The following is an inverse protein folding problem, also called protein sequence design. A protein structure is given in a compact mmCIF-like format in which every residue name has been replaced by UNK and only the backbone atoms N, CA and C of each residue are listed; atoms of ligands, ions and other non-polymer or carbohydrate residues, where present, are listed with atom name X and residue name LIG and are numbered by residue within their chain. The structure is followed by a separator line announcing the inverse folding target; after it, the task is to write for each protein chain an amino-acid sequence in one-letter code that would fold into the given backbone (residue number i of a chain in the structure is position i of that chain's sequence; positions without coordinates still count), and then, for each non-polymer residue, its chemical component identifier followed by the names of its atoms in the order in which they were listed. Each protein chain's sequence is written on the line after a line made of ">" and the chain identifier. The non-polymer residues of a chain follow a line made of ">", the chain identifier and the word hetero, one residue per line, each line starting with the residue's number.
data_IF_345250532423
#
_entry.id   IF_345250532423
#
_cell.length_a   1.000
_cell.length_b   1.000
_cell.length_c   1.000
_cell.angle_alpha   90.00
_cell.angle_beta   90.00
_cell.angle_gamma   90.00
#
_symmetry.space_group_name_H-M   'P 1'
#
loop_
_entity.id
_entity.type
_entity.pdbx_description
1 polymer ?
#
# COMPACT_ATOMS: atom_id res chain seq x y z
N UNK A 1 18.60 7.72 6.21
CA UNK A 1 17.39 8.91 5.87
C UNK A 1 16.97 9.15 4.63
N UNK A 2 16.19 8.38 4.28
CA UNK A 2 16.21 9.12 2.43
C UNK A 2 15.34 9.92 2.07
N UNK A 3 16.50 10.92 1.45
CA UNK A 3 15.60 12.20 1.00
C UNK A 3 15.08 12.14 -0.50
N UNK A 4 13.79 12.50 -1.07
CA UNK A 4 12.76 12.73 -2.31
C UNK A 4 13.58 14.01 -2.78
N UNK A 5 14.85 13.66 -3.81
CA UNK A 5 14.78 14.82 -4.72
C UNK A 5 13.39 15.16 -5.36
N UNK A 6 13.10 16.70 -5.91
CA UNK A 6 12.56 16.89 -6.95
C UNK A 6 12.53 16.70 -8.71
N UNK A 7 12.12 16.38 -9.20
CA UNK A 7 12.36 16.19 -10.61
C UNK A 7 11.35 17.20 -11.01
N UNK A 8 12.70 18.51 -11.82
CA UNK A 8 11.63 19.75 -12.20
C UNK A 8 10.94 19.38 -13.34
N UNK A 9 9.72 20.41 -13.38
CA UNK A 9 8.85 20.54 -13.85
C UNK A 9 7.45 18.85 -13.99
N UNK A 10 7.92 17.88 -13.21
CA UNK A 10 7.15 16.25 -12.92
C UNK A 10 6.66 16.67 -11.46
N UNK A 11 4.87 17.08 -11.81
CA UNK A 11 4.45 16.79 -10.61
C UNK A 11 4.63 15.35 -10.08
N UNK A 12 5.14 15.32 -8.29
CA UNK A 12 4.81 14.03 -7.86
C UNK A 12 4.02 12.70 -8.33
N UNK A 13 4.27 12.61 -9.36
CA UNK A 13 3.12 11.02 -10.03
C UNK A 13 3.51 10.24 -8.40
N UNK A 14 1.99 9.70 -7.99
CA UNK A 14 2.44 8.56 -7.34
C UNK A 14 3.70 7.58 -8.18
N UNK A 15 3.55 6.43 -7.40
CA UNK A 15 4.01 5.05 -8.13
C UNK A 15 3.29 4.46 -9.10
N UNK A 16 3.76 3.33 -10.12
CA UNK A 16 3.09 2.89 -11.05
C UNK A 16 1.35 2.65 -10.60
N UNK A 17 1.13 1.96 -9.36
CA UNK A 17 -0.03 1.57 -8.90
C UNK A 17 -0.73 2.84 -8.22
N UNK A 18 0.00 3.65 -7.64
CA UNK A 18 -1.15 4.98 -7.56
C UNK A 18 -1.51 5.83 -8.80
N UNK A 19 -0.90 5.62 -10.18
CA UNK A 19 -1.41 5.87 -11.18
C UNK A 19 -3.07 5.29 -11.72
N UNK A 20 -2.08 3.62 -11.73
CA UNK A 20 -3.50 3.01 -11.81
C UNK A 20 -4.97 2.94 -11.22
N UNK A 21 -4.44 3.18 -10.27
CA UNK A 21 -5.69 3.54 -9.42
C UNK A 21 -6.62 4.74 -9.71
N UNK A 22 -5.38 5.91 -9.97
CA UNK A 22 -6.04 7.04 -10.83
C UNK A 22 -6.94 7.40 -11.74
N UNK A 23 -6.78 5.89 -12.79
CA UNK A 23 -7.01 5.83 -14.21
C UNK A 23 -8.10 4.63 -14.03
N UNK A 24 -8.26 3.96 -13.12
CA UNK A 24 -9.43 3.11 -12.48
C UNK A 24 -9.71 2.06 -13.32
N UNK A 25 -8.50 1.52 -13.81
CA UNK A 25 -7.82 -0.06 -14.70
C UNK A 25 -8.81 -0.90 -13.96
N UNK A 26 -9.04 -1.09 -12.67
CA UNK A 26 -9.68 -1.97 -11.86
C UNK A 26 -8.91 -3.23 -11.22
N UNK A 27 -7.43 -3.16 -11.63
CA UNK A 27 -6.60 -4.16 -11.07
C UNK A 27 -4.99 -3.53 -11.57
N UNK A 28 -4.26 -3.79 -10.09
CA UNK A 28 -3.07 -2.93 -9.80
C UNK A 28 -2.30 -4.36 -9.55
N UNK A 29 -0.99 -3.91 -9.58
CA UNK A 29 0.23 -5.21 -9.38
C UNK A 29 0.68 -5.53 -8.04
N UNK A 30 -0.03 -5.55 -7.16
CA UNK A 30 -0.31 -5.58 -5.62
C UNK A 30 0.12 -7.32 -5.05
N UNK A 31 -0.48 -7.95 -5.79
CA UNK A 31 -0.20 -9.57 -5.96
C UNK A 31 1.03 -9.70 -6.00
N UNK A 32 1.69 -9.09 -7.37
CA UNK A 32 3.25 -8.89 -7.72
C UNK A 32 4.04 -8.42 -6.55
N UNK A 33 3.97 -7.21 -5.76
CA UNK A 33 4.48 -6.92 -5.23
C UNK A 33 4.63 -7.13 -3.99
N UNK A 34 3.40 -6.93 -2.95
CA UNK A 34 2.97 -7.40 -1.70
C UNK A 34 2.35 -8.77 -1.63
N UNK A 35 2.02 -9.42 -2.37
CA UNK A 35 1.95 -11.23 -2.52
C UNK A 35 3.12 -11.51 -2.71
N UNK A 36 4.04 -11.42 -3.25
CA UNK A 36 5.52 -11.92 -3.27
C UNK A 36 6.11 -12.05 -2.26
N UNK A 37 6.42 -10.58 -1.13
CA UNK A 37 6.77 -10.66 0.15
C UNK A 37 6.03 -11.88 1.25
N UNK A 38 5.02 -11.89 0.65
CA UNK A 38 4.09 -12.26 1.74
C UNK A 38 4.27 -14.02 1.44
N UNK A 39 4.34 -14.50 0.40
CA UNK A 39 4.27 -15.83 -0.33
C UNK A 39 6.12 -16.12 0.34
N UNK A 40 7.11 -15.45 -0.25
CA UNK A 40 8.45 -15.62 0.35
C UNK A 40 8.38 -15.52 2.36
N UNK A 41 7.79 -14.64 2.83
CA UNK A 41 7.15 -15.14 4.16
C UNK A 41 6.72 -16.24 4.91
N UNK A 42 5.73 -16.80 4.02
CA UNK A 42 5.04 -18.27 4.54
C UNK A 42 6.01 -19.21 4.40
N UNK A 43 6.75 -19.12 2.94
CA UNK A 43 7.47 -20.14 2.62
C UNK A 43 8.78 -20.07 3.81
N UNK A 44 9.20 -19.21 4.19
CA UNK A 44 10.52 -19.45 5.27
C UNK A 44 9.69 -18.80 6.77
N UNK A 45 9.27 -18.90 6.79
CA UNK A 45 8.45 -18.93 8.33
C UNK A 45 7.99 -17.54 9.10
N UNK A 46 8.40 -16.66 8.12
CA UNK A 46 8.43 -15.22 8.74
C UNK A 46 7.11 -14.42 8.32
N UNK A 47 6.75 -14.29 9.59
CA UNK A 47 4.90 -13.03 9.32
C UNK A 47 5.01 -11.63 8.40
N UNK A 48 4.36 -11.65 7.74
CA UNK A 48 3.87 -10.55 6.55
C UNK A 48 2.95 -9.78 6.83
N UNK A 49 2.40 -9.54 7.72
CA UNK A 49 1.12 -8.81 8.51
C UNK A 49 1.02 -7.95 7.56
N UNK A 50 1.75 -6.85 7.63
CA UNK A 50 1.38 -5.90 6.94
C UNK A 50 1.63 -5.77 5.36
N UNK A 51 2.00 -6.28 4.85
CA UNK A 51 2.16 -6.99 2.88
C UNK A 51 0.65 -7.77 2.83
N UNK A 52 0.37 -8.69 3.66
CA UNK A 52 -0.61 -9.23 3.66
C UNK A 52 -2.17 -8.08 3.51
N UNK A 53 -2.22 -7.41 4.81
CA UNK A 53 -3.17 -6.32 5.02
C UNK A 53 -3.13 -4.92 3.52
N UNK A 54 -1.68 -4.73 3.33
CA UNK A 54 -1.34 -3.79 2.24
C UNK A 54 -1.77 -4.63 0.57
N UNK A 55 -1.69 -5.63 0.46
CA UNK A 55 -2.16 -6.24 -0.71
C UNK A 55 -3.84 -6.73 -0.92
N UNK A 56 -4.18 -6.65 0.61
CA UNK A 56 -6.05 -6.37 0.43
C UNK A 56 -6.44 -5.78 0.35
N UNK A 57 -5.75 -4.21 0.94
CA UNK A 57 -6.55 -3.05 0.84
C UNK A 57 -6.17 -2.61 -0.50
N UNK A 58 -4.81 -2.66 -1.00
CA UNK A 58 -4.90 -1.96 -2.50
C UNK A 58 -6.05 -2.83 -3.50
N UNK A 59 -6.19 -4.30 -3.45
CA UNK A 59 -7.03 -4.93 -4.45
C UNK A 59 -8.23 -4.43 -4.19
N UNK A 60 -8.71 -4.63 -3.10
CA UNK A 60 -9.95 -3.63 -3.10
C UNK A 60 -10.21 -2.26 -2.96
N UNK A 61 -9.37 -1.44 -3.39
CA UNK A 61 -9.20 -0.07 -3.69
C UNK A 61 -9.14 -0.33 -5.48
N UNK A 62 -8.50 -1.48 -6.15
CA UNK A 62 -8.68 -1.50 -7.57
C UNK A 62 -9.53 -1.72 -7.73
N UNK A 63 -10.17 -3.10 -7.55
CA UNK A 63 -11.99 -3.74 -7.77
C UNK A 63 -12.78 -2.68 -7.56
N UNK A 64 -13.00 -1.37 -6.29
CA UNK A 64 -13.84 -0.59 -6.09
C UNK A 64 -13.74 0.67 -7.07
N UNK A 65 -12.47 0.49 -7.66
CA UNK A 65 -12.27 1.99 -8.47
C UNK A 65 -11.79 2.93 -7.61
N UNK A 66 -11.50 2.70 -6.35
CA UNK A 66 -11.69 4.21 -5.22
C UNK A 66 -10.19 4.77 -5.58
N UNK A 67 -10.47 5.90 -5.45
CA UNK A 67 -9.22 7.12 -5.67
C UNK A 67 -8.02 6.46 -5.00
N UNK A 68 -7.12 6.77 -5.42
CA UNK A 68 -5.94 6.68 -4.54
C UNK A 68 -5.71 7.90 -3.46
N UNK A 69 -5.18 7.01 -2.25
CA UNK A 69 -4.86 8.03 -0.63
C UNK A 69 -6.24 8.94 -0.52
N UNK A 70 -7.38 7.95 -0.77
CA UNK A 70 -8.87 8.11 -0.10
C UNK A 70 -9.07 7.14 1.10
N UNK A 71 -8.01 6.84 1.56
CA UNK A 71 -7.86 5.98 2.82
C UNK A 71 -7.24 7.44 3.71
N UNK A 72 -7.81 7.66 5.05
CA UNK A 72 -7.06 8.48 6.11
C UNK A 72 -6.01 7.32 6.45
N UNK A 73 -4.42 7.81 6.80
CA UNK A 73 -3.90 6.95 7.32
C UNK A 73 -4.06 7.03 8.97
N UNK A 74 -4.94 7.43 9.48
CA UNK A 74 -5.31 7.27 10.73
C UNK A 74 -5.98 5.68 10.68
N UNK A 75 -6.99 5.20 9.59
CA UNK A 75 -7.64 4.16 9.19
C UNK A 75 -6.91 3.27 9.32
N UNK A 76 -5.98 3.28 7.87
CA UNK A 76 -4.80 2.63 8.01
C UNK A 76 -4.06 1.87 8.80
N UNK A 77 -3.63 2.69 9.98
CA UNK A 77 -3.19 2.52 10.83
C UNK A 77 -3.85 1.97 12.21
N UNK A 78 -4.89 1.79 12.39
CA UNK A 78 -6.25 1.01 13.06
C UNK A 78 -6.07 -0.21 12.38
N UNK A 79 -6.22 -0.55 11.14
CA UNK A 79 -6.04 -1.48 10.37
C UNK A 79 -4.79 -2.42 10.77
N UNK A 80 -3.67 -1.87 10.86
CA UNK A 80 -2.70 -2.91 11.35
C UNK A 80 -2.25 -3.11 12.47
N UNK A 81 -3.77 -3.78 13.39
CA UNK A 81 -3.43 -3.50 14.73
C UNK A 81 -2.59 -3.14 15.64
N UNK A 82 -1.58 -2.10 15.08
CA UNK A 82 -0.32 -1.37 15.92
C UNK A 82 -1.12 -0.71 16.58
N UNK A 83 -1.74 -0.48 17.65
CA UNK A 83 -2.20 0.35 18.81
C UNK A 83 -0.95 1.43 19.16
N UNK A 84 -1.14 2.42 18.78
CA UNK A 84 -0.18 3.37 19.20
C UNK A 84 -0.79 3.64 20.88
N UNK A 85 -0.36 2.84 21.58
CA UNK A 85 -0.17 3.31 22.62
C UNK A 85 0.11 4.60 23.16
N UNK A 86 -0.29 5.70 22.76
CA UNK A 86 -0.01 6.60 23.98
C UNK A 86 0.69 6.88 25.33
N UNK A 87 2.39 6.09 25.32
CA UNK A 87 2.92 6.45 26.44
C UNK A 87 3.08 7.54 26.96
N UNK A 88 2.75 7.59 28.15
CA UNK A 88 2.95 8.75 29.13
C UNK A 88 3.46 9.99 28.90
#
# INVERSE_FOLDING_TARGET
>A
KVFLAPLHGAPRGGGSSWQSLNRGTGTIEADYLNGEIALLGRLHGVPTPLNDLLQRLANTFARERRAPGSMPVGELVRLTGMDHGTSA
#
